data_IF_559974220412
#
_entry.id   IF_559974220412
#
_cell.length_a   1.000
_cell.length_b   1.000
_cell.length_c   1.000
_cell.angle_alpha   90.00
_cell.angle_beta   90.00
_cell.angle_gamma   90.00
#
_symmetry.space_group_name_H-M   'P 1'
#
loop_
_entity.id
_entity.type
_entity.pdbx_description
1 polymer ?
#
# COMPACT_ATOMS: atom_id res chain seq x y z
N UNK A 1 27.21 -6.78 11.53
CA UNK A 1 26.95 -5.94 12.15
C UNK A 1 28.55 -5.23 12.05
N UNK A 2 28.86 -4.44 11.07
CA UNK A 2 29.87 -3.60 10.71
C UNK A 2 29.51 -2.65 11.31
N UNK A 3 29.31 -2.11 12.64
CA UNK A 3 29.81 -1.17 13.07
C UNK A 3 30.99 -0.38 13.17
N UNK A 4 31.35 0.84 13.13
CA UNK A 4 32.22 1.86 12.98
C UNK A 4 33.25 1.87 13.97
N UNK A 5 34.40 0.53 13.95
CA UNK A 5 34.67 0.46 14.96
C UNK A 5 35.25 1.58 15.97
N UNK A 6 35.88 2.52 14.63
CA UNK A 6 36.56 4.03 15.41
C UNK A 6 35.26 4.55 16.06
N UNK A 7 34.11 4.68 15.54
CA UNK A 7 33.26 5.08 16.43
C UNK A 7 33.03 4.84 17.57
N UNK A 8 33.08 3.83 17.83
CA UNK A 8 32.88 3.16 19.47
C UNK A 8 33.99 3.45 19.95
N UNK A 9 35.36 3.17 19.88
CA UNK A 9 36.54 3.47 20.11
C UNK A 9 37.03 4.94 20.48
N UNK A 10 36.29 5.90 19.96
CA UNK A 10 36.07 7.24 19.65
C UNK A 10 35.29 7.76 20.87
N UNK A 11 34.59 6.71 21.96
CA UNK A 11 33.55 6.88 22.71
C UNK A 11 31.83 7.88 22.49
N UNK A 12 32.03 7.93 21.00
CA UNK A 12 30.49 8.55 20.42
C UNK A 12 29.50 7.61 21.07
N UNK A 13 28.84 7.74 22.21
CA UNK A 13 27.54 6.96 22.88
C UNK A 13 25.92 6.74 21.89
N UNK A 14 26.40 8.33 21.02
CA UNK A 14 25.20 8.67 20.01
C UNK A 14 25.20 8.19 18.27
N UNK A 15 24.83 7.00 18.59
CA UNK A 15 24.20 6.68 16.87
C UNK A 15 23.19 6.68 16.64
N UNK A 16 23.29 7.39 15.25
CA UNK A 16 22.11 8.19 14.50
C UNK A 16 21.74 6.93 13.52
N UNK A 17 20.65 5.91 14.11
CA UNK A 17 20.39 5.01 13.21
C UNK A 17 19.26 5.06 12.17
N UNK A 18 18.96 6.57 12.04
CA UNK A 18 18.06 6.90 11.59
C UNK A 18 18.33 6.52 9.99
N UNK A 19 17.46 6.17 8.90
CA UNK A 19 17.80 5.52 7.69
C UNK A 19 19.13 4.39 7.52
N UNK A 20 19.52 3.93 8.24
CA UNK A 20 20.65 3.28 8.37
C UNK A 20 20.16 1.22 8.60
N UNK A 21 20.86 0.34 8.50
CA UNK A 21 20.22 -1.13 8.61
C UNK A 21 21.25 -1.73 9.51
N UNK A 22 20.60 -2.05 10.82
CA UNK A 22 21.58 -3.38 11.31
C UNK A 22 22.04 -4.48 10.89
N UNK A 23 20.85 -4.97 9.96
CA UNK A 23 21.52 -6.71 9.34
C UNK A 23 22.01 -6.05 8.00
N UNK A 24 22.52 -5.35 7.50
CA UNK A 24 23.66 -4.90 6.87
C UNK A 24 23.31 -4.59 5.10
N UNK A 25 21.81 -3.86 5.50
CA UNK A 25 21.27 -3.81 3.87
C UNK A 25 20.92 -5.42 3.16
N UNK A 26 20.26 -6.50 4.04
CA UNK A 26 20.39 -7.63 3.41
C UNK A 26 18.22 -7.57 3.44
N UNK A 27 18.38 -8.26 2.45
CA UNK A 27 17.25 -8.41 1.55
C UNK A 27 16.33 -9.16 2.13
N UNK A 28 14.95 -8.74 2.64
CA UNK A 28 13.84 -9.59 3.51
C UNK A 28 13.48 -10.67 2.10
N UNK A 29 13.12 -11.86 2.90
CA UNK A 29 12.66 -12.74 2.40
C UNK A 29 11.13 -13.48 2.36
N UNK A 30 10.97 -13.18 1.00
CA UNK A 30 9.54 -13.96 0.70
C UNK A 30 9.34 -15.66 0.22
N UNK A 31 8.89 -16.60 0.05
CA UNK A 31 8.86 -17.62 -0.54
C UNK A 31 8.23 -18.18 -0.55
N UNK A 32 7.21 -18.36 -1.69
CA UNK A 32 6.37 -19.30 -2.22
C UNK A 32 6.44 -20.92 -2.31
N UNK A 33 5.54 -21.65 -1.64
CA UNK A 33 5.20 -22.90 -1.86
C UNK A 33 4.78 -23.18 -3.04
N UNK A 34 5.43 -23.71 -4.39
CA UNK A 34 5.02 -24.43 -5.36
C UNK A 34 3.96 -25.36 -5.49
N UNK A 35 3.48 -25.76 -4.17
CA UNK A 35 2.29 -26.45 -4.17
C UNK A 35 2.69 -28.38 -4.42
N UNK A 36 3.84 -28.94 -5.40
CA UNK A 36 4.22 -29.93 -6.11
C UNK A 36 5.72 -30.21 -5.27
N UNK A 37 5.46 -31.13 -4.63
CA UNK A 37 7.07 -31.52 -3.93
C UNK A 37 7.32 -30.50 -2.80
N UNK A 38 8.63 -30.34 -2.13
CA UNK A 38 9.06 -29.78 -1.20
C UNK A 38 9.94 -28.81 -1.88
N UNK A 39 9.13 -28.14 -2.66
CA UNK A 39 9.92 -26.62 -3.52
C UNK A 39 9.59 -25.09 -3.05
N UNK A 40 10.26 -24.31 -2.95
CA UNK A 40 9.98 -23.18 -3.02
C UNK A 40 10.77 -22.21 -3.52
N UNK A 41 10.24 -21.35 -4.11
CA UNK A 41 10.72 -20.12 -5.07
C UNK A 41 10.98 -18.51 -3.97
N UNK A 42 12.21 -17.88 -4.42
CA UNK A 42 11.72 -16.63 -4.00
C UNK A 42 11.64 -15.77 -4.54
N UNK A 43 10.31 -15.19 -4.24
CA UNK A 43 9.43 -14.49 -4.75
C UNK A 43 9.43 -12.78 -4.44
N UNK A 44 10.54 -12.62 -3.30
CA UNK A 44 11.11 -10.99 -2.74
C UNK A 44 10.75 -10.15 -3.23
N UNK A 45 11.50 -10.03 -4.67
CA UNK A 45 11.75 -8.92 -5.33
C UNK A 45 10.55 -8.75 -6.32
N UNK A 46 9.94 -9.95 -6.97
CA UNK A 46 8.44 -9.84 -8.05
C UNK A 46 7.58 -9.37 -7.18
N UNK A 47 7.63 -9.92 -6.08
CA UNK A 47 6.12 -9.28 -4.92
C UNK A 47 6.66 -7.70 -4.05
N UNK A 48 7.13 -7.22 -4.22
CA UNK A 48 8.15 -6.18 -3.40
C UNK A 48 8.48 -6.42 -1.97
N UNK A 49 7.87 -7.52 -1.93
CA UNK A 49 8.45 -7.88 0.15
C UNK A 49 9.80 -7.95 0.08
N UNK A 50 10.84 -7.98 -1.42
CA UNK A 50 12.50 -7.82 -0.80
C UNK A 50 12.89 -6.43 -0.42
N UNK A 51 12.14 -5.73 0.79
CA UNK A 51 12.85 -4.70 1.36
C UNK A 51 13.87 -4.98 1.80
N UNK A 52 15.47 -3.81 1.65
CA UNK A 52 16.56 -3.93 2.40
C UNK A 52 16.49 -3.53 3.54
N UNK A 53 15.62 -2.52 4.30
CA UNK A 53 15.21 -2.13 5.70
C UNK A 53 15.47 -2.62 6.75
N UNK A 54 15.48 -2.93 8.13
CA UNK A 54 15.46 -3.84 9.02
C UNK A 54 14.38 -3.80 9.68
N UNK A 55 13.42 -5.16 8.59
CA UNK A 55 12.56 -5.61 9.47
C UNK A 55 12.33 -6.04 10.76
N UNK A 56 11.48 -5.60 11.56
CA UNK A 56 11.27 -6.81 12.74
C UNK A 56 10.19 -7.08 13.18
N UNK A 57 8.97 -6.53 12.45
CA UNK A 57 7.28 -7.45 12.74
C UNK A 57 6.81 -7.37 11.19
N UNK A 58 5.89 -7.63 11.30
CA UNK A 58 4.79 -8.03 10.13
C UNK A 58 3.31 -8.89 10.39
N UNK A 59 2.68 -8.47 9.97
CA UNK A 59 1.40 -8.64 10.00
C UNK A 59 0.74 -9.32 8.17
N UNK A 60 0.24 -10.57 8.28
CA UNK A 60 0.07 -11.16 7.31
C UNK A 60 -1.73 -10.62 7.49
N UNK A 61 -2.84 -10.12 6.59
CA UNK A 61 -4.01 -9.37 6.70
C UNK A 61 -4.84 -9.49 5.72
N UNK A 62 -5.94 -9.97 5.18
CA UNK A 62 -6.90 -9.54 4.38
C UNK A 62 -7.27 -8.34 4.63
N UNK A 63 -6.45 -7.41 4.33
CA UNK A 63 -7.18 -5.53 5.13
C UNK A 63 -8.49 -4.91 3.86
N UNK A 64 -8.69 -5.16 3.36
CA UNK A 64 -9.50 -4.26 2.30
C UNK A 64 -10.32 -5.46 2.08
N UNK A 65 -10.48 -6.66 2.74
CA UNK A 65 -11.24 -7.91 3.05
C UNK A 65 -12.17 -7.92 1.62
N UNK A 66 -10.91 -8.32 0.65
CA UNK A 66 -11.63 -9.33 -0.64
C UNK A 66 -10.82 -10.83 -0.77
N UNK A 67 -10.54 -10.91 -0.29
CA UNK A 67 -9.85 -12.41 0.15
C UNK A 67 -8.55 -12.97 -0.42
N UNK A 68 -7.90 -11.67 -0.43
CA UNK A 68 -6.26 -12.35 -0.37
C UNK A 68 -5.76 -11.78 0.60
N UNK A 69 -4.51 -12.26 1.08
CA UNK A 69 -3.31 -11.48 2.46
C UNK A 69 -2.54 -10.50 1.98
N UNK A 70 -3.02 -9.55 2.39
CA UNK A 70 -1.74 -8.69 2.44
C UNK A 70 -0.76 -8.97 3.37
N UNK A 71 0.43 -7.59 2.86
CA UNK A 71 1.60 -7.61 3.92
C UNK A 71 1.83 -6.31 4.50
N UNK A 72 1.55 -6.26 6.17
CA UNK A 72 2.04 -4.88 6.47
C UNK A 72 3.40 -5.49 7.30
N UNK A 73 4.43 -4.30 6.98
CA UNK A 73 5.84 -4.98 7.08
C UNK A 73 6.50 -3.83 8.25
N UNK A 74 7.01 -4.03 9.32
CA UNK A 74 7.21 -3.17 10.13
C UNK A 74 8.70 -2.41 10.41
N UNK A 75 9.72 -1.78 10.01
CA UNK A 75 10.93 -1.27 9.76
C UNK A 75 11.84 -1.30 10.81
N UNK A 76 12.59 -0.84 11.19
CA UNK A 76 13.50 -0.34 12.21
C UNK A 76 13.65 0.96 11.92
N UNK A 77 13.75 2.05 12.39
CA UNK A 77 14.11 3.33 12.04
C UNK A 77 14.06 3.62 10.74
N UNK A 78 12.90 2.74 9.79
CA UNK A 78 12.52 3.43 8.67
C UNK A 78 11.43 3.29 8.49
N UNK A 79 10.98 3.53 7.40
CA UNK A 79 9.26 3.56 6.72
C UNK A 79 8.31 2.13 7.34
N UNK A 80 7.49 2.14 7.36
CA UNK A 80 6.13 0.65 7.27
C UNK A 80 6.33 0.51 5.99
N UNK A 81 6.59 -1.07 5.50
CA UNK A 81 5.67 -1.01 4.57
C UNK A 81 4.73 -1.61 4.34
N UNK A 82 3.40 -1.29 3.47
CA UNK A 82 2.18 -1.75 2.82
C UNK A 82 2.43 -2.63 1.93
N UNK A 83 2.32 -3.61 1.54
CA UNK A 83 2.04 -4.37 0.34
C UNK A 83 0.75 -5.12 0.27
N UNK A 84 -0.10 -4.54 -0.66
CA UNK A 84 -1.53 -5.18 -0.77
C UNK A 84 -1.50 -6.31 -2.38
N UNK A 85 -2.01 -6.87 -1.74
CA UNK A 85 -2.04 -8.55 -3.15
C UNK A 85 -2.80 -8.00 -3.90
N UNK A 86 -2.61 -8.07 -5.05
CA UNK A 86 -3.42 -7.69 -6.39
C UNK A 86 -3.55 -8.75 -6.90
N UNK A 87 -3.17 -10.14 -6.86
CA UNK A 87 -2.72 -11.19 -7.68
C UNK A 87 -3.87 -11.86 -8.38
N UNK A 88 -3.85 -12.96 -8.95
CA UNK A 88 -4.84 -13.70 -9.38
C UNK A 88 -5.30 -14.56 -8.21
N UNK A 89 -6.77 -14.34 -7.72
CA UNK A 89 -7.25 -14.98 -6.48
C UNK A 89 -8.46 -16.21 -6.73
N UNK A 90 -7.73 -16.97 -6.55
CA UNK A 90 -9.04 -18.02 -6.47
C UNK A 90 -10.34 -17.79 -5.51
N UNK A 91 -11.31 -18.82 -5.39
CA UNK A 91 -12.31 -18.76 -4.02
C UNK A 91 -11.67 -18.77 -3.12
N UNK A 92 -12.26 -18.42 -1.57
CA UNK A 92 -11.68 -18.12 -0.53
C UNK A 92 -12.38 -18.24 0.61
N UNK A 93 -12.64 -18.31 1.88
CA UNK A 93 -13.30 -18.09 3.15
C UNK A 93 -12.33 -17.76 4.28
N UNK A 94 -13.07 -17.32 4.60
CA UNK A 94 -12.26 -16.47 5.95
C UNK A 94 -12.81 -16.70 7.24
N UNK A 95 -12.49 -17.59 8.25
CA UNK A 95 -13.47 -17.81 9.51
C UNK A 95 -12.73 -17.09 10.75
N UNK A 96 -13.53 -16.66 11.80
CA UNK A 96 -13.19 -15.97 13.08
C UNK A 96 -13.82 -16.70 13.55
N UNK A 97 -12.93 -17.84 14.73
CA UNK A 97 -14.08 -18.12 16.24
C UNK A 97 -14.12 -16.78 17.12
N UNK A 98 -15.30 -16.88 17.90
CA UNK A 98 -15.47 -16.50 18.87
C UNK A 98 -15.82 -17.53 20.16
N UNK A 99 -15.06 -17.36 21.13
CA UNK A 99 -14.99 -18.13 22.74
C UNK A 99 -16.24 -17.49 22.99
N UNK A 100 -17.38 -18.11 24.11
CA UNK A 100 -18.29 -18.00 25.04
C UNK A 100 -18.07 -18.65 26.33
N UNK A 101 -17.57 -19.74 26.29
CA UNK A 101 -16.81 -20.79 27.64
C UNK A 101 -15.34 -20.38 27.54
N UNK A 102 -14.63 -20.97 26.33
CA UNK A 102 -13.26 -19.90 26.15
C UNK A 102 -12.86 -18.98 25.67
N UNK A 103 -12.24 -18.32 26.06
CA UNK A 103 -11.23 -17.23 25.25
C UNK A 103 -12.08 -16.54 24.20
N UNK A 104 -12.67 -14.93 24.57
CA UNK A 104 -13.14 -14.72 23.39
C UNK A 104 -12.96 -14.69 22.28
N UNK A 105 -11.78 -14.44 22.28
CA UNK A 105 -10.88 -13.94 21.20
C UNK A 105 -10.39 -15.52 19.95
N UNK A 106 -10.88 -16.64 21.05
CA UNK A 106 -10.61 -18.02 20.07
C UNK A 106 -9.51 -18.57 19.79
N UNK A 107 -8.07 -18.32 20.70
CA UNK A 107 -6.89 -18.62 20.86
C UNK A 107 -6.58 -19.32 21.14
N UNK A 108 -6.09 -20.01 20.38
CA UNK A 108 -5.78 -21.94 20.79
C UNK A 108 -7.10 -22.75 19.50
N UNK A 109 -8.05 -22.20 19.47
CA UNK A 109 -9.25 -22.87 18.20
C UNK A 109 -8.49 -23.49 17.13
N UNK A 110 -8.27 -24.81 16.84
CA UNK A 110 -8.53 -25.25 16.12
C UNK A 110 -9.56 -25.54 14.69
N UNK A 111 -9.49 -25.09 13.25
CA UNK A 111 -10.48 -24.55 12.16
C UNK A 111 -10.00 -25.96 11.52
N UNK A 112 -10.93 -26.41 11.01
CA UNK A 112 -10.69 -27.72 9.98
C UNK A 112 -11.77 -27.29 9.05
N UNK A 113 -11.00 -27.43 7.54
CA UNK A 113 -12.08 -26.43 6.66
C UNK A 113 -11.96 -27.96 5.64
N UNK A 114 -13.04 -28.44 5.18
CA UNK A 114 -13.24 -29.58 3.71
C UNK A 114 -13.82 -28.80 2.81
N UNK A 115 -13.68 -28.76 1.48
CA UNK A 115 -13.76 -28.54 0.14
C UNK A 115 -13.41 -28.91 -1.00
N UNK A 116 -14.50 -29.75 -1.74
CA UNK A 116 -14.45 -30.58 -3.05
C UNK A 116 -13.04 -31.72 -2.38
N UNK A 117 -12.99 -32.34 -1.26
CA UNK A 117 -12.25 -33.69 -0.94
C UNK A 117 -10.80 -32.88 -0.27
N UNK A 118 -10.65 -31.43 -0.50
CA UNK A 118 -9.14 -31.26 0.29
C UNK A 118 -9.80 -30.91 1.26
N UNK A 119 -9.09 -31.26 2.55
CA UNK A 119 -8.90 -30.47 3.82
C UNK A 119 -7.73 -29.54 4.53
N UNK A 120 -8.54 -29.02 5.18
CA UNK A 120 -7.36 -27.19 5.15
C UNK A 120 -7.24 -27.47 6.81
N UNK A 121 -6.40 -27.22 7.42
CA UNK A 121 -6.42 -26.91 9.15
C UNK A 121 -5.39 -25.90 9.04
N UNK A 122 -6.06 -24.56 10.22
CA UNK A 122 -5.84 -23.32 10.83
C UNK A 122 -6.00 -23.41 11.99
N UNK A 123 -4.74 -22.55 13.01
CA UNK A 123 -4.77 -22.66 14.63
C UNK A 123 -4.87 -21.14 15.08
N UNK A 124 -5.44 -20.18 15.57
CA UNK A 124 -5.87 -19.60 16.23
C UNK A 124 -5.03 -19.13 17.19
N UNK A 125 -3.58 -18.27 17.09
CA UNK A 125 -2.66 -18.52 17.60
C UNK A 125 -2.80 -16.86 18.14
N UNK A 126 -2.03 -17.00 19.18
CA UNK A 126 -1.45 -15.32 20.08
C UNK A 126 0.28 -15.18 19.85
N UNK A 127 0.38 -14.36 20.02
CA UNK A 127 2.21 -14.27 19.77
C UNK A 127 2.80 -14.30 18.42
N UNK A 128 2.32 -13.99 17.27
CA UNK A 128 2.86 -14.79 15.94
C UNK A 128 3.71 -13.43 15.51
N UNK A 129 5.00 -13.97 14.96
CA UNK A 129 6.44 -13.43 14.69
C UNK A 129 6.72 -12.55 15.59
N UNK A 130 8.02 -11.55 15.43
CA UNK A 130 8.61 -11.18 16.17
C UNK A 130 7.98 -9.50 16.71
N UNK A 131 7.80 -9.02 17.64
CA UNK A 131 6.68 -7.71 18.11
C UNK A 131 5.90 -7.33 17.20
N UNK A 132 4.91 -8.35 16.83
CA UNK A 132 3.97 -8.31 16.19
C UNK A 132 2.45 -9.81 16.06
N UNK A 133 1.75 -9.62 15.66
CA UNK A 133 0.15 -9.64 16.01
C UNK A 133 -0.71 -10.27 14.99
N UNK A 134 -1.05 -10.86 14.05
CA UNK A 134 -1.52 -11.51 13.02
C UNK A 134 -3.29 -11.38 13.33
N UNK A 135 -4.54 -10.95 12.54
CA UNK A 135 -5.46 -10.95 13.20
C UNK A 135 -6.36 -12.49 13.62
N UNK A 136 -6.83 -12.80 14.83
CA UNK A 136 -7.54 -13.64 15.75
C UNK A 136 -8.62 -14.58 14.58
N UNK A 137 -8.16 -14.74 12.87
CA UNK A 137 -8.91 -15.49 11.71
C UNK A 137 -7.82 -16.35 10.72
N UNK A 138 -8.69 -17.10 10.76
CA UNK A 138 -8.61 -18.11 9.87
C UNK A 138 -8.35 -18.13 8.68
N UNK A 139 -7.77 -18.17 7.62
CA UNK A 139 -7.76 -17.68 6.12
C UNK A 139 -7.90 -18.87 5.29
N UNK A 140 -8.07 -19.53 4.57
CA UNK A 140 -8.52 -20.70 3.56
C UNK A 140 -8.75 -19.82 1.92
N UNK A 141 -7.52 -20.82 1.25
CA UNK A 141 -7.72 -20.46 0.08
C UNK A 141 -8.13 -22.04 -0.75
N UNK A 142 -9.61 -21.81 -1.48
CA UNK A 142 -10.44 -22.61 -1.91
C UNK A 142 -10.19 -22.99 -2.89
N UNK A 143 -9.44 -22.38 -4.23
CA UNK A 143 -8.77 -22.17 -5.53
C UNK A 143 -10.44 -22.25 -6.81
N UNK A 144 -10.65 -22.71 -7.25
CA UNK A 144 -11.87 -22.98 -8.05
C UNK A 144 -13.04 -23.23 -7.47
N UNK A 145 -13.01 -23.83 -6.31
CA UNK A 145 -14.01 -24.63 -5.45
C UNK A 145 -15.06 -23.18 -4.97
N UNK A 146 -16.37 -22.69 -5.03
CA UNK A 146 -17.21 -22.11 -5.32
C UNK A 146 -17.90 -22.27 -3.68
N UNK A 147 -17.84 -23.19 -2.50
CA UNK A 147 -18.67 -23.75 -1.84
C UNK A 147 -17.34 -24.66 -0.92
N UNK A 148 -17.74 -24.43 0.58
CA UNK A 148 -17.16 -25.17 1.42
C UNK A 148 -18.06 -26.23 2.04
N UNK A 149 -18.23 -27.63 2.26
CA UNK A 149 -18.80 -28.73 2.31
C UNK A 149 -19.17 -28.55 4.12
N UNK A 150 -18.06 -28.36 4.75
CA UNK A 150 -17.97 -28.55 6.23
C UNK A 150 -16.98 -27.91 7.11
N UNK A 151 -17.42 -27.36 8.08
CA UNK A 151 -16.32 -26.93 9.13
C UNK A 151 -16.32 -27.11 10.25
N UNK A 152 -15.09 -27.72 11.13
CA UNK A 152 -15.44 -28.03 12.14
C UNK A 152 -14.41 -27.43 12.88
N UNK A 153 -14.97 -26.88 14.22
CA UNK A 153 -13.83 -25.92 15.00
C UNK A 153 -14.13 -26.82 16.53
N UNK A 154 -12.59 -27.30 17.00
CA UNK A 154 -11.79 -27.87 17.94
C UNK A 154 -11.31 -27.00 19.05
N UNK A 155 -12.39 -26.33 20.26
CA UNK A 155 -12.39 -25.13 20.97
C UNK A 155 -11.18 -25.65 21.66
N UNK A 156 -10.51 -24.41 22.97
CA UNK A 156 -9.53 -23.96 23.35
C UNK A 156 -9.73 -25.37 24.76
N UNK A 157 -11.54 -25.59 25.25
CA UNK A 157 -11.66 -26.38 26.15
C UNK A 157 -11.66 -28.09 25.36
N UNK A 158 -11.44 -27.98 24.38
CA UNK A 158 -11.56 -29.63 23.71
C UNK A 158 -13.04 -30.02 23.25
N UNK A 159 -13.98 -29.06 23.45
CA UNK A 159 -15.45 -29.19 22.54
C UNK A 159 -15.15 -28.87 20.74
N UNK A 160 -15.62 -29.61 20.25
CA UNK A 160 -15.75 -30.09 18.87
C UNK A 160 -17.14 -29.55 18.68
N UNK A 161 -17.24 -28.53 17.63
CA UNK A 161 -18.46 -28.51 17.08
C UNK A 161 -17.95 -28.57 15.40
N UNK A 162 -19.42 -28.80 14.84
CA UNK A 162 -19.82 -28.92 13.23
C UNK A 162 -20.67 -28.14 13.06
N UNK A 163 -20.31 -27.23 11.19
CA UNK A 163 -21.29 -26.44 11.04
C UNK A 163 -21.02 -27.45 9.50
N UNK A 164 -22.54 -27.11 9.02
CA UNK A 164 -22.73 -27.23 8.03
C UNK A 164 -21.77 -26.44 6.74
N UNK A 165 -21.91 -26.56 5.24
CA UNK A 165 -21.33 -25.99 4.69
C UNK A 165 -21.71 -24.69 4.28
N UNK A 166 -20.80 -23.56 3.63
CA UNK A 166 -21.13 -22.56 3.20
C UNK A 166 -20.81 -22.07 2.15
N UNK A 167 -21.56 -21.30 1.35
CA UNK A 167 -20.84 -20.40 -0.02
C UNK A 167 -19.16 -19.73 -0.18
N UNK A 168 -18.40 -20.00 -0.65
CA UNK A 168 -16.83 -19.10 -0.64
C UNK A 168 -17.23 -17.95 -0.97
N UNK A 169 -16.10 -16.95 -0.62
CA UNK A 169 -16.23 -16.11 -0.59
C UNK A 169 -16.77 -14.64 0.42
N UNK A 170 -16.68 -15.52 1.72
CA UNK A 170 -17.24 -14.50 2.96
C UNK A 170 -16.54 -14.83 3.96
N UNK A 171 -16.84 -14.11 4.87
CA UNK A 171 -15.92 -13.63 6.28
C UNK A 171 -16.59 -14.57 7.18
N UNK A 172 -16.71 -15.61 8.33
CA UNK A 172 -17.54 -16.10 8.76
C UNK A 172 -17.47 -15.78 10.36
N UNK A 173 -17.76 -15.74 10.97
CA UNK A 173 -17.76 -15.22 12.45
C UNK A 173 -18.87 -16.63 13.34
N UNK A 174 -17.61 -17.34 13.61
CA UNK A 174 -18.69 -18.86 14.40
C UNK A 174 -18.42 -18.55 16.20
N UNK A 175 -19.71 -18.82 16.64
CA UNK A 175 -19.51 -18.62 17.85
C UNK A 175 -19.71 -20.23 18.79
N UNK A 176 -18.67 -20.06 19.71
CA UNK A 176 -18.79 -21.35 20.65
C UNK A 176 -19.93 -20.97 20.96
N UNK A 177 -20.61 -22.62 20.78
CA UNK A 177 -21.83 -22.72 21.55
C UNK A 177 -23.33 -22.71 20.42
N UNK A 178 -22.93 -21.86 19.93
CA UNK A 178 -23.74 -21.56 18.74
C UNK A 178 -24.08 -22.74 17.86
N UNK A 179 -25.14 -22.89 17.18
CA UNK A 179 -24.75 -24.08 15.58
C UNK A 179 -25.06 -22.98 14.32
N UNK A 180 -24.94 -21.58 14.31
CA UNK A 180 -25.28 -20.49 13.46
C UNK A 180 -23.92 -20.04 12.69
N UNK A 181 -24.33 -20.62 11.45
CA UNK A 181 -22.93 -19.52 10.62
C UNK A 181 -23.67 -17.95 10.67
N UNK A 182 -23.00 -17.33 10.98
CA UNK A 182 -22.93 -15.84 10.95
C UNK A 182 -21.96 -14.91 9.92
N UNK A 183 -22.35 -14.55 9.20
CA UNK A 183 -21.22 -13.09 8.10
C UNK A 183 -21.02 -12.05 8.82
N UNK A 184 -19.66 -12.15 9.19
CA UNK A 184 -19.14 -10.58 9.57
C UNK A 184 -19.41 -9.62 9.23
N UNK A 185 -19.66 -8.80 9.50
CA UNK A 185 -20.07 -7.31 9.19
C UNK A 185 -19.09 -6.76 8.54
N UNK A 186 -19.34 -6.14 7.38
CA UNK A 186 -18.59 -5.41 6.81
C UNK A 186 -18.47 -4.21 7.09
N UNK A 187 -16.66 -4.10 7.88
CA UNK A 187 -15.48 -2.98 8.09
C UNK A 187 -16.34 -2.10 7.32
N UNK A 188 -16.77 -1.30 8.01
CA UNK A 188 -16.37 0.29 6.97
C UNK A 188 -14.84 0.75 6.70
N UNK A 189 -14.62 0.03 5.53
CA UNK A 189 -13.40 0.44 5.06
C UNK A 189 -12.91 2.17 5.38
N UNK A 190 -11.58 2.77 6.08
CA UNK A 190 -11.44 3.73 6.29
C UNK A 190 -11.42 4.35 4.91
N UNK A 191 -12.61 5.18 4.42
CA UNK A 191 -13.21 5.71 3.44
C UNK A 191 -11.75 6.85 3.87
N UNK A 192 -10.50 7.07 2.53
CA UNK A 192 -9.37 8.00 2.48
C UNK A 192 -10.85 8.93 2.42
N UNK A 193 -10.53 9.92 3.28
CA UNK A 193 -11.50 10.84 3.32
C UNK A 193 -12.00 11.61 2.21
N UNK A 194 -13.41 11.14 1.74
CA UNK A 194 -14.16 11.29 0.77
C UNK A 194 -14.38 13.14 0.90
N UNK A 195 -13.67 13.52 0.74
CA UNK A 195 -14.29 15.14 0.13
C UNK A 195 -15.44 15.10 -0.25
N UNK A 196 -16.71 14.79 0.28
CA UNK A 196 -18.06 14.61 -0.41
C UNK A 196 -18.47 15.05 -2.04
N UNK A 197 -19.00 14.85 -2.98
CA UNK A 197 -18.67 14.91 -4.14
C UNK A 197 -19.78 16.33 -4.10
N UNK A 198 -19.95 17.36 -4.29
CA UNK A 198 -20.59 18.67 -4.37
C UNK A 198 -19.85 20.04 -3.92
N UNK A 199 -18.88 19.59 -3.59
CA UNK A 199 -17.90 21.10 -3.08
C UNK A 199 -16.74 21.48 -4.57
N UNK A 200 -16.63 22.76 -4.91
CA UNK A 200 -15.30 23.47 -5.27
C UNK A 200 -14.50 22.42 -4.24
N UNK A 201 -13.53 22.20 -4.85
CA UNK A 201 -11.98 21.50 -4.06
C UNK A 201 -11.30 23.05 -4.07
N UNK A 202 -10.96 23.34 -2.86
CA UNK A 202 -10.12 24.92 -3.14
C UNK A 202 -9.10 24.76 -3.23
N UNK A 203 -8.02 23.41 -3.20
CA UNK A 203 -6.76 23.21 -3.60
C UNK A 203 -7.08 23.02 -5.56
N UNK A 204 -8.20 22.05 -5.77
CA UNK A 204 -8.18 21.88 -7.32
C UNK A 204 -8.11 23.78 -7.71
N UNK A 205 -9.40 24.51 -6.82
CA UNK A 205 -9.23 25.52 -7.70
C UNK A 205 -8.34 26.49 -7.96
N UNK A 206 -7.38 26.35 -7.03
CA UNK A 206 -6.59 27.43 -6.63
C UNK A 206 -5.18 26.90 -7.48
N UNK A 207 -4.94 25.64 -7.85
CA UNK A 207 -4.04 24.94 -8.97
C UNK A 207 -4.46 25.18 -10.24
N UNK A 208 -6.01 25.46 -10.91
CA UNK A 208 -6.66 25.96 -11.72
C UNK A 208 -6.27 27.23 -11.85
N UNK A 209 -6.05 28.27 -10.80
CA UNK A 209 -5.68 29.62 -11.20
C UNK A 209 -3.92 29.63 -10.65
N UNK A 210 -3.66 28.86 -10.43
CA UNK A 210 -2.21 29.10 -10.44
C UNK A 210 -1.17 29.80 -11.55
N UNK A 211 -1.75 29.92 -13.02
CA UNK A 211 -1.43 30.44 -14.16
C UNK A 211 -0.09 29.31 -14.32
N UNK A 212 -0.20 27.88 -14.20
CA UNK A 212 0.77 26.88 -14.70
C UNK A 212 0.59 27.01 -16.21
N UNK A 213 1.53 27.21 -17.07
CA UNK A 213 2.53 27.53 -18.49
C UNK A 213 2.48 26.02 -18.87
N UNK A 214 2.30 25.58 -20.00
CA UNK A 214 2.90 24.06 -20.91
C UNK A 214 4.21 24.31 -21.37
N UNK A 215 4.39 23.60 -22.19
CA UNK A 215 5.86 23.12 -22.85
C UNK A 215 6.25 24.83 -23.34
N UNK A 216 4.92 25.18 -24.39
CA UNK A 216 4.86 26.13 -25.04
C UNK A 216 4.94 27.39 -24.62
N UNK A 217 4.56 27.74 -23.25
CA UNK A 217 4.68 28.79 -22.09
C UNK A 217 3.04 29.32 -22.68
N UNK A 218 2.16 28.50 -23.06
CA UNK A 218 0.73 29.21 -23.16
C UNK A 218 0.52 28.05 -21.54
N UNK A 219 -0.95 29.10 -20.98
CA UNK A 219 -1.74 28.60 -20.08
C UNK A 219 -2.60 27.05 -20.11
N UNK A 220 -2.56 26.73 -19.52
CA UNK A 220 -2.83 24.98 -19.53
C UNK A 220 -4.34 24.50 -18.82
N UNK A 221 -5.34 24.19 -19.29
CA UNK A 221 -6.09 23.72 -18.80
C UNK A 221 -6.29 22.53 -18.15
N UNK A 222 -6.16 22.43 -16.92
CA UNK A 222 -6.21 21.17 -16.21
C UNK A 222 -7.78 20.38 -16.08
N UNK A 223 -8.93 21.36 -16.47
CA UNK A 223 -10.24 21.52 -15.70
C UNK A 223 -10.88 20.28 -16.64
N UNK A 224 -10.65 20.25 -18.40
CA UNK A 224 -11.16 19.14 -19.26
C UNK A 224 -10.23 17.31 -18.66
N UNK A 225 -9.41 17.24 -17.53
CA UNK A 225 -9.14 16.12 -17.48
C UNK A 225 -10.28 14.86 -16.77
N UNK A 226 -10.90 14.09 -17.94
CA UNK A 226 -11.44 13.01 -17.80
C UNK A 226 -10.91 11.75 -17.58
N UNK A 227 -9.12 12.02 -17.34
CA UNK A 227 -8.05 10.87 -17.07
C UNK A 227 -7.38 11.22 -15.90
N UNK A 228 -7.33 10.75 -15.09
CA UNK A 228 -6.69 11.02 -14.12
C UNK A 228 -5.04 11.63 -14.34
N UNK A 229 -4.63 12.50 -13.60
CA UNK A 229 -3.78 13.42 -13.72
C UNK A 229 -2.49 13.84 -12.91
N UNK A 230 -1.55 13.16 -12.63
CA UNK A 230 -0.43 12.85 -11.47
C UNK A 230 0.30 14.19 -11.49
N UNK A 231 0.08 15.57 -11.01
CA UNK A 231 1.03 16.21 -11.27
C UNK A 231 2.06 15.95 -9.98
N UNK A 232 2.99 15.97 -10.63
CA UNK A 232 4.40 16.76 -9.55
C UNK A 232 5.02 18.04 -9.86
N UNK A 233 4.94 18.88 -8.68
CA UNK A 233 5.70 20.24 -8.72
C UNK A 233 6.88 19.91 -7.81
N UNK A 234 7.80 20.47 -8.81
CA UNK A 234 9.26 19.93 -8.58
C UNK A 234 10.23 21.46 -8.95
N UNK A 235 11.35 21.22 -8.52
CA UNK A 235 12.57 22.42 -9.13
C UNK A 235 13.73 21.49 -9.30
N UNK A 236 14.73 22.40 -10.26
CA UNK A 236 15.70 22.21 -10.64
C UNK A 236 16.62 21.90 -9.43
N UNK A 237 17.07 22.64 -8.68
CA UNK A 237 17.74 22.67 -7.53
C UNK A 237 17.70 21.54 -6.44
N UNK A 238 16.47 20.71 -6.68
CA UNK A 238 15.64 19.57 -5.75
C UNK A 238 16.64 18.65 -6.08
N UNK A 239 17.33 18.11 -5.29
CA UNK A 239 17.84 16.61 -5.71
C UNK A 239 17.25 15.49 -5.32
N UNK A 240 16.44 15.79 -4.37
CA UNK A 240 14.92 14.71 -4.20
C UNK A 240 14.13 14.28 -5.26
N UNK A 241 13.65 15.47 -5.79
CA UNK A 241 13.00 15.41 -7.33
C UNK A 241 13.72 14.91 -8.26
N UNK A 242 14.72 15.40 -8.23
CA UNK A 242 15.40 14.68 -9.16
C UNK A 242 15.56 13.27 -9.38
N UNK A 243 16.24 12.33 -8.41
CA UNK A 243 15.79 11.13 -7.84
C UNK A 243 14.71 10.46 -7.99
N UNK A 244 13.30 11.53 -8.24
CA UNK A 244 11.95 10.95 -8.16
C UNK A 244 11.55 10.64 -9.77
N UNK A 245 11.99 11.62 -10.49
CA UNK A 245 11.74 11.13 -12.02
C UNK A 245 11.82 9.73 -11.92
N UNK A 246 13.13 8.88 -11.81
CA UNK A 246 13.05 7.75 -12.64
C UNK A 246 11.23 6.76 -12.05
N UNK A 247 11.04 7.51 -10.99
CA UNK A 247 9.86 6.66 -10.77
C UNK A 247 8.48 7.44 -11.54
N UNK A 248 8.51 8.44 -11.20
CA UNK A 248 7.47 9.30 -12.22
C UNK A 248 7.24 8.97 -13.74
N UNK A 249 8.53 8.51 -14.32
CA UNK A 249 8.54 7.76 -15.84
C UNK A 249 8.19 6.33 -15.62
N UNK A 250 8.73 5.63 -14.54
CA UNK A 250 7.56 4.59 -14.55
C UNK A 250 6.28 4.39 -14.52
N UNK A 251 5.90 5.19 -13.32
CA UNK A 251 4.80 5.71 -13.61
C UNK A 251 3.88 6.07 -14.81
N UNK A 252 4.52 6.96 -15.38
CA UNK A 252 4.08 7.46 -17.34
C UNK A 252 4.30 5.74 -17.90
N UNK A 253 5.41 5.66 -17.77
CA UNK A 253 5.19 4.26 -19.24
C UNK A 253 4.01 3.27 -18.65
N UNK A 254 4.42 2.52 -17.15
CA UNK A 254 3.49 1.49 -16.93
C UNK A 254 1.64 1.82 -16.47
N UNK A 255 2.03 3.03 -16.67
CA UNK A 255 -0.21 3.28 -16.59
C UNK A 255 -0.50 4.19 -17.62
N UNK A 256 -0.01 4.25 -18.42
CA UNK A 256 -0.26 5.09 -19.93
C UNK A 256 -2.35 4.18 -20.30
N UNK A 257 -1.63 3.18 -20.31
CA UNK A 257 -2.89 1.77 -20.51
C UNK A 257 -3.84 1.92 -19.45
N UNK A 258 -3.45 2.05 -18.41
CA UNK A 258 -4.45 2.17 -17.18
C UNK A 258 -4.97 3.85 -17.35
N UNK A 259 -4.79 4.57 -18.37
CA UNK A 259 -5.65 6.25 -18.42
C UNK A 259 -4.60 6.87 -17.56
N UNK A 260 -3.42 6.79 -16.63
CA UNK A 260 -2.82 8.15 -16.21
C UNK A 260 -2.23 8.66 -17.03
N UNK A 261 -2.33 10.54 -16.50
CA UNK A 261 -1.83 10.93 -17.09
C UNK A 261 -0.41 12.07 -16.12
N UNK A 262 0.97 11.97 -16.59
CA UNK A 262 1.63 12.38 -15.62
C UNK A 262 2.10 13.76 -16.71
N UNK A 263 2.22 14.44 -15.19
CA UNK A 263 2.98 15.95 -15.54
C UNK A 263 4.05 16.61 -14.32
N UNK A 264 5.27 17.03 -14.84
CA UNK A 264 6.19 17.81 -13.74
C UNK A 264 6.05 19.13 -13.94
N UNK A 265 5.65 19.84 -12.75
CA UNK A 265 5.21 21.34 -12.70
C UNK A 265 7.06 21.69 -12.50
N UNK A 266 7.40 22.73 -13.19
CA UNK A 266 8.85 23.05 -12.62
C UNK A 266 8.40 24.52 -12.12
N UNK A 267 8.74 24.92 -10.69
CA UNK A 267 8.47 25.87 -9.91
C UNK A 267 10.09 26.62 -9.89
N UNK A 268 9.60 27.49 -11.17
CA UNK A 268 10.99 29.06 -11.45
C UNK A 268 11.32 29.61 -10.41
N UNK A 269 12.86 29.26 -10.36
CA UNK A 269 13.75 30.20 -9.92
C UNK A 269 14.93 30.79 -10.09
N UNK A 270 14.27 31.90 -10.57
CA UNK A 270 15.61 33.25 -11.08
C UNK A 270 16.91 32.25 -10.49
N UNK A 271 17.13 32.08 -9.45
CA UNK A 271 18.50 31.59 -9.46
C UNK A 271 19.00 30.85 -9.64
N UNK A 272 17.62 29.07 -9.64
CA UNK A 272 18.24 27.92 -9.70
C UNK A 272 19.00 27.88 -11.15
N UNK A 273 19.34 26.21 -11.38
CA UNK A 273 19.68 25.66 -12.41
C UNK A 273 19.20 25.90 -13.53
N UNK A 274 19.63 26.17 -14.97
CA UNK A 274 18.53 26.45 -16.04
C UNK A 274 17.45 25.28 -16.37
N UNK A 275 16.45 25.03 -16.56
CA UNK A 275 15.78 24.13 -16.70
C UNK A 275 15.83 23.36 -17.66
N UNK A 276 16.35 24.13 -18.72
CA UNK A 276 16.56 23.25 -20.26
C UNK A 276 17.99 22.17 -20.21
N UNK A 277 18.32 22.76 -19.63
CA UNK A 277 19.42 21.73 -19.48
C UNK A 277 19.68 20.73 -18.47
N UNK A 278 18.57 20.72 -17.18
CA UNK A 278 18.38 20.04 -16.48
C UNK A 278 17.44 19.04 -16.83
N UNK A 279 16.50 19.53 -17.77
CA UNK A 279 15.22 18.34 -18.37
C UNK A 279 16.33 17.60 -19.72
N UNK A 280 17.55 17.98 -20.07
CA UNK A 280 17.98 17.58 -21.27
C UNK A 280 18.73 16.24 -20.46
N UNK A 281 19.68 16.43 -19.42
CA UNK A 281 19.93 15.54 -18.24
C UNK A 281 19.37 14.20 -18.03
N UNK A 282 17.52 14.78 -17.54
CA UNK A 282 16.89 13.79 -17.16
C UNK A 282 16.07 13.03 -18.24
N UNK A 283 15.94 13.71 -18.71
CA UNK A 283 15.13 13.07 -20.15
C UNK A 283 13.58 12.47 -20.25
N UNK A 284 12.69 13.05 -19.20
CA UNK A 284 11.29 12.77 -18.75
C UNK A 284 10.76 11.97 -20.17
N UNK A 285 9.52 11.40 -19.74
CA UNK A 285 9.10 11.02 -20.82
C UNK A 285 7.30 11.79 -20.87
N UNK A 286 7.02 12.28 -19.90
CA UNK A 286 6.41 12.95 -19.78
C UNK A 286 6.52 14.53 -19.62
N UNK A 287 5.16 15.08 -20.15
CA UNK A 287 5.83 16.75 -20.56
C UNK A 287 6.10 17.63 -18.82
N UNK A 288 7.08 18.87 -19.31
CA UNK A 288 7.18 19.70 -18.03
C UNK A 288 6.49 20.85 -18.48
N UNK A 289 5.96 21.34 -17.30
CA UNK A 289 5.55 22.80 -17.33
C UNK A 289 5.92 23.65 -16.27
N UNK A 290 5.60 25.13 -16.23
CA UNK A 290 6.61 25.78 -15.17
C UNK A 290 5.05 26.14 -14.68
N UNK A 291 5.91 26.94 -13.13
CA UNK A 291 4.55 27.67 -12.28
C UNK A 291 5.33 29.01 -11.51
N UNK A 292 4.89 30.24 -11.60
CA UNK A 292 6.08 31.29 -10.88
C UNK A 292 6.14 30.62 -9.30
N UNK A 293 7.33 30.93 -8.62
CA UNK A 293 7.65 30.85 -7.12
C UNK A 293 6.48 31.53 -6.53
N UNK A 294 6.31 32.42 -6.97
CA UNK A 294 4.48 32.98 -5.63
C UNK A 294 3.52 33.00 -6.16
N UNK A 295 3.25 31.95 -7.24
CA UNK A 295 2.12 30.86 -7.57
C UNK A 295 2.20 29.75 -6.62
N UNK A 296 3.44 29.07 -6.60
CA UNK A 296 3.68 28.06 -5.70
C UNK A 296 3.06 28.26 -4.36
N UNK A 297 4.01 29.17 -4.44
CA UNK A 297 3.71 29.49 -2.57
C UNK A 297 2.38 29.78 -2.47
N UNK A 298 1.44 30.47 -2.85
CA UNK A 298 0.16 30.71 -2.85
C UNK A 298 -0.66 29.40 -2.54
N UNK A 299 -0.47 28.49 -3.29
CA UNK A 299 -0.70 27.32 -3.09
C UNK A 299 -0.75 26.66 -1.68
N UNK A 300 0.71 26.29 -1.34
CA UNK A 300 1.25 25.81 -0.26
C UNK A 300 1.63 26.45 1.06
N UNK A 301 1.41 27.80 1.17
CA UNK A 301 2.20 28.80 1.86
C UNK A 301 3.88 29.13 1.39
N UNK A 302 4.08 30.28 2.11
CA UNK A 302 5.44 30.77 1.68
C UNK A 302 6.58 29.94 1.99
N UNK A 303 7.32 29.53 1.18
CA UNK A 303 8.85 28.93 1.52
C UNK A 303 8.11 27.15 1.65
N UNK A 304 7.07 27.11 0.78
CA UNK A 304 6.58 25.40 0.64
C UNK A 304 7.73 24.67 0.16
N UNK A 305 8.05 23.38 0.58
CA UNK A 305 9.18 22.43 -0.06
C UNK A 305 8.98 21.61 -1.07
N UNK A 306 9.52 21.57 -1.99
CA UNK A 306 9.24 20.23 -3.33
C UNK A 306 10.32 18.80 -2.83
N UNK A 307 9.39 17.77 -3.31
CA UNK A 307 8.22 18.11 -4.15
C UNK A 307 7.31 17.70 -3.46
N UNK A 308 6.11 18.32 -4.42
CA UNK A 308 4.93 18.40 -3.84
C UNK A 308 3.84 17.06 -5.28
N UNK A 309 3.39 15.97 -4.52
CA UNK A 309 2.46 15.37 -5.99
C UNK A 309 1.17 15.30 -5.31
N UNK A 310 0.45 15.39 -6.25
CA UNK A 310 -1.40 15.59 -6.50
C UNK A 310 -1.63 14.99 -8.08
N UNK A 311 -3.03 13.88 -7.11
CA UNK A 311 -3.48 13.52 -8.30
C UNK A 311 -4.53 13.64 -8.77
N UNK A 312 -5.31 14.27 -9.43
CA UNK A 312 -6.12 15.33 -10.11
C UNK A 312 -6.98 14.23 -10.64
N UNK A 313 -8.44 13.96 -10.36
CA UNK A 313 -9.34 13.42 -11.60
C UNK A 313 -11.01 13.79 -11.43
N UNK A 314 -11.27 14.33 -12.13
CA UNK A 314 -12.45 14.68 -12.49
C UNK A 314 -13.21 16.15 -11.43
N UNK A 315 -11.73 16.79 -11.71
CA UNK A 315 -12.01 18.10 -11.18
C UNK A 315 -12.11 18.43 -9.48
N UNK A 316 -11.06 17.56 -9.15
CA UNK A 316 -10.72 17.69 -7.72
C UNK A 316 -8.97 17.19 -7.35
N UNK A 317 -8.64 17.41 -6.94
CA UNK A 317 -7.53 16.72 -5.73
C UNK A 317 -7.87 15.15 -5.22
N UNK A 318 -7.76 14.06 -5.83
CA UNK A 318 -7.83 12.63 -5.33
C UNK A 318 -6.75 12.00 -4.23
N UNK A 319 -5.86 12.71 -4.34
CA UNK A 319 -4.46 12.85 -3.19
C UNK A 319 -3.61 13.69 -3.26
N UNK A 320 -3.00 13.38 -2.41
CA UNK A 320 -1.08 13.76 -1.96
C UNK A 320 -0.48 13.81 -0.95
N UNK A 321 0.50 14.58 -1.95
CA UNK A 321 1.93 13.55 -1.69
C UNK A 321 2.97 14.56 -1.45
N UNK A 322 3.63 14.62 -0.40
CA UNK A 322 4.58 15.48 0.24
C UNK A 322 5.74 14.43 0.38
N UNK A 323 6.99 15.16 -0.37
CA UNK A 323 7.93 14.91 -0.65
C UNK A 323 8.05 13.63 -1.82
N UNK A 324 9.46 12.60 -1.61
CA UNK A 324 9.55 11.35 -2.61
C UNK A 324 8.41 10.77 -2.88
N UNK A 325 7.42 10.50 -3.97
CA UNK A 325 6.50 9.49 -4.42
C UNK A 325 6.68 7.90 -3.79
N UNK A 326 6.18 7.32 -3.72
CA UNK A 326 6.26 6.36 -4.26
C UNK A 326 5.01 5.43 -4.81
N UNK A 327 5.44 5.33 -5.90
CA UNK A 327 4.37 4.58 -6.62
C UNK A 327 3.58 3.56 -6.34
N UNK A 328 3.40 2.93 -5.17
CA UNK A 328 2.81 1.83 -5.17
C UNK A 328 1.17 2.59 -4.53
N UNK A 329 1.81 3.76 -3.51
CA UNK A 329 0.25 4.63 -3.12
C UNK A 329 -0.32 4.88 -4.07
N UNK A 330 0.48 5.44 -5.60
CA UNK A 330 -0.12 6.44 -6.62
C UNK A 330 -1.08 5.37 -7.32
N UNK A 331 -0.06 4.13 -7.36
CA UNK A 331 -1.20 3.30 -7.87
C UNK A 331 -2.63 3.01 -7.49
N UNK A 332 -2.84 2.89 -6.11
CA UNK A 332 -4.06 2.59 -5.03
C UNK A 332 -4.80 3.28 -5.29
N UNK A 333 -4.55 5.06 -5.49
CA UNK A 333 -5.23 5.80 -5.20
C UNK A 333 -5.78 5.90 -6.26
N UNK A 334 -5.06 6.06 -7.64
CA UNK A 334 -5.83 5.51 -9.18
C UNK A 334 -6.13 4.50 -9.40
N UNK A 335 -6.10 3.44 -8.85
CA UNK A 335 -7.91 2.24 -8.83
C UNK A 335 -8.36 3.23 -8.09
N UNK A 336 -8.40 3.61 -6.97
CA UNK A 336 -10.06 3.70 -6.47
C UNK A 336 -10.46 5.04 -6.92
N UNK A 337 -9.75 5.89 -7.57
CA UNK A 337 -10.74 6.63 -8.77
C UNK A 337 -11.26 6.24 -9.71
N UNK A 338 -10.91 5.23 -10.20
CA UNK A 338 -10.99 4.63 -11.65
C UNK A 338 -12.27 3.85 -11.16
N UNK A 339 -12.19 2.94 -9.99
CA UNK A 339 -13.13 2.21 -9.62
C UNK A 339 -14.57 3.16 -9.20
N UNK A 340 -14.90 4.56 -9.48
CA UNK A 340 -16.28 5.43 -9.26
C UNK A 340 -17.41 4.50 -9.34
N UNK A 341 -17.80 3.50 -8.15
CA UNK A 341 -19.28 3.39 -7.69
C UNK A 341 -19.36 4.15 -6.25
#
# INVERSE_FOLDING_TARGET
MVAHQREFEEGQRKFNMAGKSLNGYEINKLWRNEGIGRRWSDVSLATGAGDVHDARGFAACDFDRDGDLDLFIRNYFADSVYLRNEGVTGHWITIRPRGTVSNRDGIGAKIEVEAGGVKQVRMITAGSGYLSQQPNQAYFGLGERTRVDMIRVTWPNGRVQQFGGAEADRHLVLTEGSDGIVEAPAVPQPKLPVVDGTGEDPLYEAILAAGILGPEGTPVDLAGADRPVLVCFWATWCNVCRSEFVDLDRLSRDHIDAGLDVVGVAVMDPQGPDLTKTCEELQPHFPIWTVSRASYDGLYGAGAAVPRTVLIHRGRVVAQFRGKIRPYLVKSYLLEALRGR
#
